data_IF_857616558629
#
_entry.id   IF_857616558629
#
_cell.length_a   1.000
_cell.length_b   1.000
_cell.length_c   1.000
_cell.angle_alpha   90.00
_cell.angle_beta   90.00
_cell.angle_gamma   90.00
#
_symmetry.space_group_name_H-M   'P 1'
#
loop_
_entity.id
_entity.type
_entity.pdbx_description
1 polymer ?
#
# COMPACT_ATOMS: atom_id res chain seq x y z
N UNK A 1 -56.05 36.56 -21.81
CA UNK A 1 -54.72 36.58 -22.04
C UNK A 1 -54.78 36.71 -23.45
N UNK A 2 -53.84 37.78 -24.04
CA UNK A 2 -53.80 37.88 -25.34
C UNK A 2 -52.65 36.65 -25.93
N UNK A 3 -53.11 36.65 -27.27
CA UNK A 3 -51.41 36.05 -28.06
C UNK A 3 -50.55 35.89 -27.59
N UNK A 4 -50.11 37.36 -27.96
CA UNK A 4 -48.67 37.90 -27.72
C UNK A 4 -47.83 38.29 -26.25
N UNK A 5 -49.12 38.06 -25.48
CA UNK A 5 -48.25 37.68 -24.03
C UNK A 5 -48.23 36.01 -23.96
N UNK A 6 -48.63 35.60 -24.05
CA UNK A 6 -48.65 34.24 -24.55
C UNK A 6 -47.00 33.95 -25.31
N UNK A 7 -47.14 33.94 -26.71
CA UNK A 7 -45.81 34.24 -27.26
C UNK A 7 -44.28 34.61 -26.56
N UNK A 8 -44.43 36.01 -25.77
CA UNK A 8 -43.68 36.71 -25.43
C UNK A 8 -43.11 35.73 -23.95
N UNK A 9 -43.85 35.29 -23.50
CA UNK A 9 -43.53 34.56 -22.33
C UNK A 9 -42.68 32.82 -23.06
N UNK A 10 -43.32 32.36 -23.77
CA UNK A 10 -42.74 31.41 -24.93
C UNK A 10 -41.35 31.43 -25.13
N UNK A 11 -41.08 32.78 -25.68
CA UNK A 11 -39.70 33.67 -26.11
C UNK A 11 -38.83 33.06 -25.00
N UNK A 12 -39.37 34.11 -24.04
CA UNK A 12 -38.65 33.97 -22.52
C UNK A 12 -37.89 32.57 -22.08
N UNK A 13 -38.81 31.96 -21.91
CA UNK A 13 -38.35 30.78 -21.30
C UNK A 13 -37.85 29.93 -22.73
N UNK A 14 -38.10 29.64 -23.93
CA UNK A 14 -36.77 29.40 -25.12
C UNK A 14 -35.29 30.02 -24.83
N UNK A 15 -35.29 31.39 -24.67
CA UNK A 15 -33.92 31.82 -24.09
C UNK A 15 -33.45 31.33 -22.93
N UNK A 16 -33.88 31.42 -22.27
CA UNK A 16 -33.58 30.27 -20.50
C UNK A 16 -33.30 29.23 -20.99
N UNK A 17 -33.87 28.62 -21.51
CA UNK A 17 -33.41 27.07 -21.90
C UNK A 17 -32.38 27.07 -22.58
N UNK A 18 -31.95 28.38 -23.68
CA UNK A 18 -30.99 28.39 -24.60
C UNK A 18 -29.69 28.61 -24.02
N UNK A 19 -30.02 29.34 -22.59
CA UNK A 19 -28.53 29.82 -21.85
C UNK A 19 -27.83 28.50 -21.39
N UNK A 20 -29.08 27.95 -20.71
CA UNK A 20 -28.82 26.82 -19.97
C UNK A 20 -28.05 25.76 -20.57
N UNK A 21 -28.34 25.36 -21.56
CA UNK A 21 -27.90 24.65 -22.75
C UNK A 21 -26.68 25.26 -22.94
N UNK A 22 -25.70 26.05 -22.95
CA UNK A 22 -24.90 26.50 -23.46
C UNK A 22 -23.43 26.34 -22.32
N UNK A 23 -24.36 26.75 -21.15
CA UNK A 23 -23.59 26.38 -19.66
C UNK A 23 -23.73 24.68 -19.62
N UNK A 24 -24.33 24.28 -20.16
CA UNK A 24 -24.25 22.55 -19.87
C UNK A 24 -22.99 22.21 -20.77
N UNK A 25 -22.70 22.89 -22.14
CA UNK A 25 -21.87 22.60 -22.82
C UNK A 25 -20.31 22.65 -22.13
N UNK A 26 -20.29 24.07 -21.38
CA UNK A 26 -19.55 24.29 -21.16
C UNK A 26 -18.87 23.67 -20.06
N UNK A 27 -19.62 23.05 -19.21
CA UNK A 27 -19.30 22.33 -18.33
C UNK A 27 -19.09 20.86 -18.52
N UNK A 28 -19.81 20.45 -19.61
CA UNK A 28 -19.32 19.00 -19.88
C UNK A 28 -17.44 19.23 -20.15
N UNK A 29 -17.23 20.56 -21.27
CA UNK A 29 -15.94 20.15 -22.24
C UNK A 29 -14.90 20.24 -20.51
N UNK A 30 -15.59 21.14 -19.81
CA UNK A 30 -14.67 21.15 -18.76
C UNK A 30 -14.39 19.96 -18.10
N UNK A 31 -15.61 19.35 -17.39
CA UNK A 31 -15.02 18.12 -16.80
C UNK A 31 -14.95 16.85 -17.82
N UNK A 32 -14.39 16.83 -18.97
CA UNK A 32 -13.76 15.91 -19.82
C UNK A 32 -12.08 16.28 -19.71
N UNK A 33 -11.55 17.50 -19.77
CA UNK A 33 -10.68 17.72 -19.42
C UNK A 33 -10.65 17.82 -18.15
N UNK A 34 -10.58 17.84 -17.11
CA UNK A 34 -10.49 17.51 -15.80
C UNK A 34 -10.13 15.96 -15.75
N UNK A 35 -11.45 15.61 -15.87
CA UNK A 35 -11.65 13.42 -16.10
C UNK A 35 -10.07 13.22 -16.74
N UNK A 36 -9.81 13.83 -17.75
CA UNK A 36 -8.51 12.93 -18.49
C UNK A 36 -7.11 13.35 -18.15
N UNK A 37 -7.31 14.87 -17.36
CA UNK A 37 -6.02 15.12 -16.06
C UNK A 37 -5.76 14.59 -15.32
N UNK A 38 -7.18 13.51 -14.90
CA UNK A 38 -7.19 12.59 -13.13
C UNK A 38 -6.36 11.51 -13.67
N UNK A 39 -6.79 11.21 -14.36
CA UNK A 39 -6.72 9.99 -15.11
C UNK A 39 -5.40 9.68 -15.40
N UNK A 40 -4.82 10.80 -16.19
CA UNK A 40 -3.21 10.58 -16.75
C UNK A 40 -2.38 10.32 -15.21
N UNK A 41 -3.04 11.42 -14.35
CA UNK A 41 -2.24 11.35 -12.99
C UNK A 41 -2.19 10.25 -11.86
N UNK A 42 -3.36 9.38 -12.36
CA UNK A 42 -3.89 8.04 -11.69
C UNK A 42 -2.68 7.07 -12.12
N UNK A 43 -2.58 7.19 -13.86
CA UNK A 43 -1.90 6.06 -14.21
C UNK A 43 -0.64 6.38 -13.95
N UNK A 44 -0.03 7.38 -13.76
CA UNK A 44 1.07 7.80 -13.55
C UNK A 44 1.73 7.60 -12.48
N UNK A 45 0.93 7.51 -11.03
CA UNK A 45 1.15 7.48 -9.76
C UNK A 45 1.07 5.38 -9.60
N UNK A 46 0.04 4.82 -10.30
CA UNK A 46 0.38 3.27 -10.69
C UNK A 46 1.04 2.62 -11.42
N UNK A 47 1.93 3.55 -12.26
CA UNK A 47 3.43 3.40 -12.93
C UNK A 47 4.47 3.39 -12.21
N UNK A 48 4.94 4.51 -11.04
CA UNK A 48 5.27 4.85 -10.18
C UNK A 48 5.76 3.16 -9.31
N UNK A 49 4.32 3.68 -8.79
CA UNK A 49 3.88 2.35 -7.48
C UNK A 49 4.45 0.83 -8.23
N UNK A 50 4.40 0.68 -9.06
CA UNK A 50 4.66 -0.67 -9.81
C UNK A 50 5.98 -1.05 -9.95
N UNK A 51 6.91 0.67 -10.23
CA UNK A 51 8.10 0.17 -10.27
C UNK A 51 9.17 0.09 -8.59
N UNK A 52 8.42 0.78 -7.52
CA UNK A 52 8.85 0.60 -6.58
C UNK A 52 8.81 -0.26 -5.88
N UNK A 53 7.32 -1.16 -6.15
CA UNK A 53 7.14 -2.66 -5.65
C UNK A 53 8.11 -3.78 -6.70
N UNK A 54 8.70 -3.33 -7.68
CA UNK A 54 9.69 -4.45 -8.20
C UNK A 54 10.89 -4.28 -7.42
N UNK A 55 11.16 -2.68 -7.32
CA UNK A 55 12.69 -2.63 -6.77
C UNK A 55 12.56 -3.14 -5.52
N UNK A 56 11.41 -3.35 -4.71
CA UNK A 56 10.93 -3.76 -3.10
C UNK A 56 11.67 -5.34 -3.41
N UNK A 57 10.80 -5.85 -4.43
CA UNK A 57 10.48 -7.12 -4.58
C UNK A 57 11.97 -7.79 -5.30
N UNK A 58 12.52 -7.20 -5.15
CA UNK A 58 14.34 -7.07 -5.99
C UNK A 58 15.23 -7.22 -4.83
N UNK A 59 14.94 -6.86 -3.87
CA UNK A 59 15.29 -6.29 -2.48
C UNK A 59 15.05 -7.28 -1.53
N UNK A 60 13.67 -7.86 -1.66
CA UNK A 60 12.95 -8.44 -1.03
C UNK A 60 13.71 -10.18 -1.63
N UNK A 61 14.39 -10.51 -1.86
CA UNK A 61 14.82 -11.92 -2.66
C UNK A 61 14.54 -12.39 -0.70
N UNK A 62 13.82 -13.30 -0.58
CA UNK A 62 13.65 -14.57 0.13
C UNK A 62 14.79 -14.51 1.25
N UNK A 63 14.67 -13.73 1.86
CA UNK A 63 14.52 -14.16 3.43
C UNK A 63 15.84 -15.39 3.77
N UNK A 64 17.23 -14.83 4.05
CA UNK A 64 18.10 -14.88 5.50
C UNK A 64 17.84 -13.54 6.10
N UNK A 65 17.49 -13.83 7.28
CA UNK A 65 17.58 -12.87 8.52
C UNK A 65 18.48 -11.92 8.33
N UNK A 66 18.88 -11.08 7.57
CA UNK A 66 19.69 -9.26 7.58
C UNK A 66 19.62 -8.84 9.21
N UNK A 67 20.59 -8.15 9.46
CA UNK A 67 20.89 -7.59 10.39
C UNK A 67 20.32 -6.04 9.71
N UNK A 68 19.29 -5.08 10.66
CA UNK A 68 19.25 -4.08 10.27
C UNK A 68 20.20 -3.00 9.63
N UNK A 69 19.75 -2.32 8.22
CA UNK A 69 20.50 -2.13 7.20
C UNK A 69 20.74 -0.63 8.03
N UNK A 70 22.23 0.11 7.55
CA UNK A 70 23.07 1.84 8.15
C UNK A 70 21.73 2.27 7.31
N UNK A 71 21.05 2.77 6.33
CA UNK A 71 20.33 3.39 6.14
C UNK A 71 18.96 3.62 7.09
N UNK A 72 18.55 2.73 7.52
CA UNK A 72 17.70 2.75 9.06
C UNK A 72 18.29 2.92 9.86
N UNK A 73 19.63 2.70 10.19
CA UNK A 73 20.03 2.97 11.65
C UNK A 73 20.29 4.65 11.66
N UNK A 74 20.86 5.27 10.38
CA UNK A 74 20.88 6.45 10.45
C UNK A 74 20.00 7.35 10.73
N UNK A 75 18.52 6.75 10.47
CA UNK A 75 16.77 7.77 10.76
C UNK A 75 17.05 7.57 12.29
N UNK A 76 17.08 6.42 12.25
CA UNK A 76 16.58 5.93 13.91
C UNK A 76 17.87 4.84 15.03
N UNK A 77 18.72 5.85 15.45
CA UNK A 77 19.82 4.84 15.72
C UNK A 77 19.69 3.83 16.80
N UNK A 78 18.52 3.91 17.95
CA UNK A 78 18.02 3.45 19.00
C UNK A 78 17.33 1.76 18.55
N UNK A 79 17.56 1.79 17.09
CA UNK A 79 17.87 0.32 15.82
C UNK A 79 18.98 -0.67 16.47
N UNK A 80 19.87 -0.10 16.49
CA UNK A 80 21.34 -0.73 16.63
C UNK A 80 20.83 -1.92 17.68
N UNK A 81 20.40 -1.32 18.97
CA UNK A 81 20.35 -2.32 20.34
C UNK A 81 20.20 -3.74 19.37
N UNK A 82 19.02 -3.93 18.82
CA UNK A 82 18.38 -5.29 17.94
C UNK A 82 19.77 -5.71 17.17
N UNK A 83 20.35 -5.23 16.27
CA UNK A 83 21.46 -5.68 16.04
C UNK A 83 22.81 -6.42 16.63
N UNK A 84 22.50 -5.43 17.85
CA UNK A 84 23.64 -6.05 19.05
C UNK A 84 23.30 -7.69 19.70
N UNK A 85 21.45 -7.71 19.99
CA UNK A 85 21.35 -8.30 20.52
C UNK A 85 21.48 -9.68 19.49
N UNK A 86 21.20 -9.51 17.73
CA UNK A 86 21.01 -10.50 17.44
C UNK A 86 22.41 -11.23 17.30
N UNK A 87 23.31 -10.18 17.04
CA UNK A 87 24.82 -10.56 17.16
C UNK A 87 25.19 -11.59 18.36
N UNK A 88 24.61 -11.10 19.16
CA UNK A 88 25.03 -11.97 20.80
C UNK A 88 24.55 -13.24 20.52
N UNK A 89 23.25 -13.06 19.96
CA UNK A 89 22.96 -14.52 19.51
C UNK A 89 23.72 -15.29 18.80
N UNK A 90 23.97 -14.74 17.63
CA UNK A 90 24.60 -15.24 16.69
C UNK A 90 26.00 -15.87 17.00
N UNK A 91 26.91 -15.07 18.11
CA UNK A 91 28.48 -15.32 18.30
C UNK A 91 27.78 -16.60 19.05
N UNK A 92 26.73 -16.51 20.28
CA UNK A 92 26.65 -17.44 21.36
C UNK A 92 26.73 -19.06 20.45
N UNK A 93 25.83 -18.93 19.56
CA UNK A 93 25.48 -20.25 18.76
C UNK A 93 26.78 -20.47 17.40
N UNK A 94 27.41 -19.74 17.22
CA UNK A 94 28.54 -19.91 16.13
C UNK A 94 29.83 -20.87 17.10
N UNK A 95 29.81 -21.06 18.01
CA UNK A 95 31.17 -21.40 19.03
C UNK A 95 30.51 -22.83 19.17
N UNK A 96 29.03 -23.24 19.15
CA UNK A 96 28.65 -24.65 19.93
C UNK A 96 27.70 -24.77 18.36
N UNK A 97 28.30 -25.79 17.79
CA UNK A 97 28.26 -27.27 17.50
C UNK A 97 27.60 -27.88 18.18
N UNK A 98 26.79 -27.96 19.64
CA UNK A 98 26.13 -28.54 20.54
C UNK A 98 24.63 -28.20 20.20
N UNK A 99 24.64 -29.44 19.64
CA UNK A 99 23.15 -30.00 19.57
C UNK A 99 22.40 -29.86 20.45
N UNK A 100 21.35 -29.21 20.75
CA UNK A 100 20.45 -28.36 21.85
C UNK A 100 20.21 -30.15 22.66
N UNK A 101 20.34 -30.10 23.50
CA UNK A 101 20.11 -31.89 23.71
C UNK A 101 18.91 -31.41 24.81
N UNK A 102 18.15 -31.30 24.30
CA UNK A 102 16.55 -31.52 25.21
C UNK A 102 16.24 -32.10 26.42
N UNK A 103 16.35 -31.67 27.74
CA UNK A 103 15.53 -32.38 28.95
C UNK A 103 14.51 -33.32 28.47
N UNK A 104 14.94 -34.92 28.69
CA UNK A 104 13.96 -35.70 28.47
C UNK A 104 12.27 -35.34 29.17
N UNK A 105 12.13 -34.37 29.97
CA UNK A 105 11.02 -34.17 30.86
C UNK A 105 10.66 -32.69 29.81
N UNK A 106 11.14 -31.86 29.14
CA UNK A 106 10.34 -31.10 28.08
C UNK A 106 10.74 -31.38 26.59
N UNK A 107 10.63 -32.38 26.31
CA UNK A 107 10.74 -32.78 24.69
C UNK A 107 9.17 -33.08 24.85
N UNK A 108 8.17 -33.41 25.64
CA UNK A 108 6.85 -33.44 25.17
C UNK A 108 6.28 -31.81 24.70
N UNK A 109 6.94 -30.70 25.79
CA UNK A 109 6.69 -29.31 25.81
C UNK A 109 7.19 -29.21 24.73
N UNK A 110 8.60 -29.11 24.21
CA UNK A 110 9.07 -28.50 22.92
C UNK A 110 8.61 -29.36 21.47
N UNK A 111 7.94 -30.48 21.78
CA UNK A 111 7.06 -31.27 20.57
C UNK A 111 6.15 -30.24 20.29
N UNK A 112 5.52 -30.52 21.16
CA UNK A 112 4.11 -29.69 21.44
C UNK A 112 4.42 -28.06 20.50
N UNK A 113 5.27 -27.14 21.18
CA UNK A 113 5.39 -26.09 20.83
C UNK A 113 5.68 -25.84 18.80
N UNK A 114 6.98 -26.59 18.96
CA UNK A 114 7.24 -26.88 17.59
C UNK A 114 6.22 -26.71 16.69
N UNK A 115 5.56 -28.37 16.83
CA UNK A 115 4.26 -28.60 16.10
C UNK A 115 3.07 -27.52 15.82
N UNK A 116 3.10 -26.89 16.88
CA UNK A 116 1.70 -25.79 16.78
C UNK A 116 1.95 -24.79 15.36
N UNK A 117 0.70 -24.41 14.75
CA UNK A 117 0.82 -23.60 13.99
C UNK A 117 0.41 -22.74 14.49
N UNK A 118 1.63 -21.51 14.41
CA UNK A 118 1.26 -20.41 15.12
C UNK A 118 0.64 -18.96 14.02
N UNK A 119 0.33 -19.77 12.82
CA UNK A 119 -0.48 -18.92 12.00
C UNK A 119 -1.48 -19.66 11.63
N UNK A 120 -2.90 -19.01 11.43
CA UNK A 120 -4.30 -19.83 10.95
C UNK A 120 -3.74 -20.40 9.40
N UNK A 121 -2.54 -20.30 9.02
CA UNK A 121 -2.19 -20.64 7.52
C UNK A 121 -1.31 -21.66 7.51
N UNK A 122 -0.61 -21.81 8.84
CA UNK A 122 0.89 -22.89 8.94
C UNK A 122 0.45 -24.39 8.67
N UNK A 123 -0.69 -24.31 8.32
CA UNK A 123 -1.41 -26.15 8.45
C UNK A 123 -1.86 -26.83 7.30
N UNK A 124 -1.81 -25.17 5.59
CA UNK A 124 -2.33 -25.70 4.70
C UNK A 124 -0.90 -25.89 3.65
#
# INVERSE_FOLDING_TARGET
>A
MSSDSVRSALEKEYQKLSLRNDELVKQDSTLRKEYTTLLRKASSLASVLKVMDSKLAEQCEIEQPKLIGDRALKLVPGLQWYNDQINLVTQSFDNDNEEIEIPKELLDSYTLCKDTPLLYKDSQ
#
